data_IF_884049888687
#
_entry.id   IF_884049888687
#
_cell.length_a   1.000
_cell.length_b   1.000
_cell.length_c   1.000
_cell.angle_alpha   90.00
_cell.angle_beta   90.00
_cell.angle_gamma   90.00
#
_symmetry.space_group_name_H-M   'P 1'
#
loop_
_entity.id
_entity.type
_entity.pdbx_description
1 polymer ?
#
# COMPACT_ATOMS: atom_id res chain seq x y z
N UNK A 1 27.01 81.05 39.58
CA UNK A 1 26.57 80.96 38.13
C UNK A 1 25.26 80.32 38.92
N UNK A 2 23.98 81.47 37.94
CA UNK A 2 22.74 82.38 38.53
C UNK A 2 21.89 80.92 37.97
N UNK A 3 20.56 80.91 38.77
CA UNK A 3 19.59 80.13 39.23
C UNK A 3 18.95 80.00 37.80
N UNK A 4 19.39 80.82 36.83
CA UNK A 4 18.88 81.13 35.46
C UNK A 4 18.95 80.04 34.35
N UNK A 5 20.11 79.50 35.01
CA UNK A 5 20.71 78.79 33.78
C UNK A 5 20.62 77.25 34.11
N UNK A 6 20.32 76.87 35.53
CA UNK A 6 19.37 75.89 36.05
C UNK A 6 17.83 75.34 35.70
N UNK A 7 17.37 76.59 35.83
CA UNK A 7 16.21 76.87 35.51
C UNK A 7 15.71 76.71 33.79
N UNK A 8 16.53 77.11 33.02
CA UNK A 8 16.49 77.18 31.58
C UNK A 8 17.14 75.57 31.29
N UNK A 9 17.76 75.05 32.05
CA UNK A 9 18.62 73.19 31.71
C UNK A 9 17.39 72.55 31.61
N UNK A 10 16.65 72.94 32.97
CA UNK A 10 14.92 72.19 33.50
C UNK A 10 14.42 71.96 32.71
N UNK A 11 14.25 73.24 32.19
CA UNK A 11 12.58 73.66 31.15
C UNK A 11 13.02 72.45 29.79
N UNK A 12 14.35 72.68 29.34
CA UNK A 12 15.05 72.05 28.23
C UNK A 12 14.88 70.56 28.23
N UNK A 13 15.05 70.00 29.58
CA UNK A 13 15.03 68.59 30.24
C UNK A 13 13.68 68.40 29.49
N UNK A 14 12.33 69.07 30.21
CA UNK A 14 11.04 68.88 30.41
C UNK A 14 10.84 68.75 29.22
N UNK A 15 10.90 69.53 28.33
CA UNK A 15 10.21 69.40 26.82
C UNK A 15 10.82 68.24 25.95
N UNK A 16 12.30 68.19 26.14
CA UNK A 16 12.96 66.74 25.82
C UNK A 16 11.97 65.27 25.98
N UNK A 17 11.50 65.30 27.04
CA UNK A 17 10.78 64.03 27.55
C UNK A 17 9.77 64.26 27.14
N UNK A 18 9.05 65.76 27.13
CA UNK A 18 7.82 65.25 26.69
C UNK A 18 7.34 64.93 25.10
N UNK A 19 8.82 65.43 24.44
CA UNK A 19 8.95 65.21 22.89
C UNK A 19 9.16 64.06 22.60
N UNK A 20 10.16 63.24 23.55
CA UNK A 20 10.07 61.76 23.71
C UNK A 20 9.13 60.35 23.64
N UNK A 21 8.23 61.16 24.59
CA UNK A 21 7.17 60.77 25.05
C UNK A 21 5.78 61.11 23.79
N UNK A 22 6.00 62.03 23.13
CA UNK A 22 4.39 62.14 21.94
C UNK A 22 5.50 60.99 20.74
N UNK A 23 6.80 60.93 20.68
CA UNK A 23 7.04 60.36 19.61
C UNK A 23 6.86 58.87 20.09
N UNK A 24 6.80 58.29 21.33
CA UNK A 24 6.65 56.87 21.48
C UNK A 24 4.46 56.76 21.23
N UNK A 25 4.24 57.40 21.91
CA UNK A 25 2.78 57.57 21.83
C UNK A 25 2.44 57.42 20.11
N UNK A 26 2.54 58.64 19.37
CA UNK A 26 2.59 57.75 17.82
C UNK A 26 2.86 56.67 16.96
N UNK A 27 4.04 55.97 17.87
CA UNK A 27 4.34 54.93 17.32
C UNK A 27 4.33 53.78 17.52
N UNK A 28 3.34 53.85 18.60
CA UNK A 28 2.45 52.78 19.89
C UNK A 28 1.23 52.50 18.70
N UNK A 29 0.62 54.04 18.69
CA UNK A 29 -0.90 54.31 17.88
C UNK A 29 -0.79 53.42 16.50
N UNK A 30 0.60 53.45 15.52
CA UNK A 30 0.76 52.99 14.16
C UNK A 30 1.18 51.63 13.71
N UNK A 31 1.32 51.18 15.78
CA UNK A 31 1.73 49.66 15.84
C UNK A 31 0.50 48.81 15.98
N UNK A 32 -0.55 49.66 16.60
CA UNK A 32 -1.86 48.76 16.79
C UNK A 32 -2.70 48.95 15.49
N UNK A 33 -2.49 49.70 14.84
CA UNK A 33 -3.49 49.66 13.79
C UNK A 33 -2.94 48.62 12.58
N UNK A 34 -1.80 48.21 12.71
CA UNK A 34 -1.38 47.18 11.85
C UNK A 34 -1.72 45.72 12.43
N UNK A 35 -1.23 45.83 13.73
CA UNK A 35 -2.06 44.86 14.04
C UNK A 35 -3.60 43.60 13.88
N UNK A 36 -4.37 45.12 13.41
CA UNK A 36 -5.61 44.82 12.96
C UNK A 36 -5.21 43.87 11.50
N UNK A 37 -5.05 44.16 10.99
CA UNK A 37 -4.69 43.95 9.15
C UNK A 37 -4.19 42.29 9.27
N UNK A 38 -2.83 42.25 10.48
CA UNK A 38 -2.18 40.98 10.22
C UNK A 38 -3.36 39.79 10.36
N UNK A 39 -3.95 40.32 11.11
CA UNK A 39 -5.30 39.14 11.66
C UNK A 39 -5.75 38.74 10.86
N UNK A 40 -6.34 39.27 10.14
CA UNK A 40 -7.18 39.45 8.74
C UNK A 40 -6.54 38.22 7.97
N UNK A 41 -5.19 38.80 7.42
CA UNK A 41 -4.71 38.00 6.43
C UNK A 41 -4.18 36.82 6.88
N UNK A 42 -3.97 36.30 7.97
CA UNK A 42 -3.54 35.18 8.54
C UNK A 42 -4.95 33.99 8.52
N UNK A 43 -6.01 34.69 8.59
CA UNK A 43 -7.62 33.79 8.71
C UNK A 43 -7.76 33.19 7.42
N UNK A 44 -7.54 34.47 6.65
CA UNK A 44 -7.53 34.20 4.83
C UNK A 44 -7.17 33.03 4.97
N UNK A 45 -5.30 33.56 5.07
CA UNK A 45 -4.62 31.93 4.72
C UNK A 45 -4.63 31.20 4.81
N UNK A 46 -5.70 30.58 6.67
CA UNK A 46 -5.69 29.95 7.00
C UNK A 46 -6.81 28.85 6.44
N UNK A 47 -7.84 29.61 5.74
CA UNK A 47 -9.08 29.50 4.92
C UNK A 47 -8.43 28.80 3.60
N UNK A 48 -7.56 29.30 3.19
CA UNK A 48 -7.10 28.97 1.74
C UNK A 48 -6.01 27.42 1.84
N UNK A 49 -5.47 27.41 2.52
CA UNK A 49 -4.53 26.31 3.01
C UNK A 49 -5.38 25.32 3.74
N UNK A 50 -6.13 24.99 4.46
CA UNK A 50 -7.34 24.03 4.85
C UNK A 50 -8.19 23.76 3.86
N UNK A 51 -8.36 24.28 2.51
CA UNK A 51 -8.47 23.76 1.41
C UNK A 51 -7.93 22.72 0.96
N UNK A 52 -6.56 23.14 0.86
CA UNK A 52 -5.97 22.02 0.29
C UNK A 52 -5.51 20.89 1.12
N UNK A 53 -5.73 21.44 2.45
CA UNK A 53 -5.38 19.95 3.47
C UNK A 53 -6.30 19.54 3.14
N UNK A 54 -7.95 19.74 3.22
CA UNK A 54 -9.16 18.69 3.14
C UNK A 54 -8.77 18.03 1.69
N UNK A 55 -8.60 18.61 0.88
CA UNK A 55 -8.60 17.58 -0.66
C UNK A 55 -7.63 16.32 -0.24
N UNK A 56 -6.20 17.19 0.33
CA UNK A 56 -5.42 15.57 0.62
C UNK A 56 -5.62 14.55 1.11
N UNK A 57 -6.64 15.11 2.11
CA UNK A 57 -7.02 14.19 3.49
C UNK A 57 -8.43 13.32 2.80
N UNK A 58 -9.00 13.85 1.85
CA UNK A 58 -10.07 13.51 1.07
C UNK A 58 -9.28 12.08 0.28
N UNK A 59 -8.29 12.45 -0.79
CA UNK A 59 -7.59 11.44 -1.55
C UNK A 59 -6.97 10.45 -0.60
N UNK A 60 -6.31 10.72 0.94
CA UNK A 60 -5.68 9.72 1.51
C UNK A 60 -6.94 8.47 1.78
N UNK A 61 -7.93 8.89 2.02
CA UNK A 61 -9.49 8.29 2.84
C UNK A 61 -10.12 7.76 1.06
N UNK A 62 -9.96 8.37 0.42
CA UNK A 62 -10.31 7.49 -1.13
C UNK A 62 -9.43 6.30 -1.28
N UNK A 63 -8.48 6.57 -1.24
CA UNK A 63 -7.38 5.44 -1.20
C UNK A 63 -7.32 4.60 -0.22
N UNK A 64 -7.41 4.84 0.54
CA UNK A 64 -7.26 4.10 2.32
C UNK A 64 -8.68 3.16 1.96
N UNK A 65 -9.81 3.60 1.39
CA UNK A 65 -11.43 2.55 1.12
C UNK A 65 -10.67 2.28 0.08
N UNK A 66 -10.18 2.31 -0.99
CA UNK A 66 -10.12 1.83 -2.04
C UNK A 66 -9.24 0.15 -1.86
N UNK A 67 -7.93 0.59 -1.08
CA UNK A 67 -7.04 -0.05 -0.48
C UNK A 67 -7.88 -1.86 0.07
N UNK A 68 -8.71 -0.81 1.17
CA UNK A 68 -9.66 -2.31 1.91
C UNK A 68 -10.38 -3.07 0.86
N UNK A 69 -11.18 -2.41 -0.08
CA UNK A 69 -12.03 -2.69 -0.99
C UNK A 69 -11.26 -4.10 -1.93
N UNK A 70 -9.82 -3.44 -2.63
CA UNK A 70 -9.36 -4.53 -3.14
C UNK A 70 -8.55 -5.34 -2.25
N UNK A 71 -8.04 -5.85 -1.26
CA UNK A 71 -7.91 -6.51 -0.22
C UNK A 71 -9.15 -7.19 0.03
N UNK A 72 -10.45 -7.19 0.01
CA UNK A 72 -11.77 -7.41 0.53
C UNK A 72 -11.95 -8.43 -0.48
N UNK A 73 -11.52 -7.89 -1.97
CA UNK A 73 -11.67 -8.65 -3.62
C UNK A 73 -10.94 -10.13 -3.42
N UNK A 74 -9.32 -9.56 -2.97
CA UNK A 74 -8.77 -10.71 -3.03
C UNK A 74 -8.87 -11.66 -1.96
N UNK A 75 -9.04 -11.56 -0.99
CA UNK A 75 -9.57 -12.37 0.19
C UNK A 75 -10.73 -13.30 -0.32
N UNK A 76 -11.82 -12.89 -1.13
CA UNK A 76 -12.50 -13.57 -1.69
C UNK A 76 -12.43 -14.14 -2.51
N UNK A 77 -11.16 -13.91 -3.55
CA UNK A 77 -11.02 -14.69 -4.89
C UNK A 77 -9.76 -16.01 -4.36
N UNK A 78 -9.14 -15.49 -3.08
CA UNK A 78 -8.50 -16.70 -2.61
C UNK A 78 -9.10 -17.71 -2.09
N UNK A 79 -10.23 -17.66 -0.98
CA UNK A 79 -11.45 -18.38 -0.58
C UNK A 79 -11.60 -19.04 -1.80
N UNK A 80 -12.28 -18.64 -2.60
CA UNK A 80 -12.49 -19.40 -4.32
C UNK A 80 -11.71 -20.36 -4.82
N UNK A 81 -10.39 -20.01 -4.81
CA UNK A 81 -9.33 -20.54 -5.12
C UNK A 81 -8.74 -21.82 -4.13
N UNK A 82 -9.02 -21.88 -2.51
CA UNK A 82 -9.08 -22.42 -2.07
C UNK A 82 -10.00 -23.69 -1.95
N UNK A 83 -11.31 -23.49 -2.60
CA UNK A 83 -12.64 -24.17 -1.94
C UNK A 83 -12.08 -25.20 -3.87
N UNK A 84 -11.72 -24.20 -4.71
CA UNK A 84 -11.41 -25.40 -5.90
C UNK A 84 -10.30 -26.21 -5.44
N UNK A 85 -9.02 -25.79 -4.69
CA UNK A 85 -8.08 -27.01 -4.49
C UNK A 85 -8.23 -27.94 -3.76
N UNK A 86 -9.41 -27.62 -2.62
CA UNK A 86 -10.11 -28.76 -2.05
C UNK A 86 -10.64 -29.83 -2.66
N UNK A 87 -11.70 -29.07 -3.21
CA UNK A 87 -12.11 -30.13 -4.58
C UNK A 87 -11.06 -30.66 -5.36
N UNK A 88 -10.50 -30.40 -6.25
CA UNK A 88 -9.55 -31.12 -6.78
C UNK A 88 -8.36 -32.42 -5.71
N UNK A 89 -8.30 -31.46 -4.52
CA UNK A 89 -7.74 -32.99 -3.82
C UNK A 89 -8.83 -34.09 -2.96
N UNK A 90 -9.88 -33.88 -2.94
CA UNK A 90 -11.05 -34.88 -2.77
C UNK A 90 -10.76 -35.70 -3.91
N UNK A 91 -10.78 -35.18 -5.72
CA UNK A 91 -11.30 -36.03 -6.46
C UNK A 91 -9.92 -37.26 -6.76
N UNK A 92 -8.62 -37.01 -5.86
CA UNK A 92 -7.17 -37.07 -6.75
C UNK A 92 -7.41 -38.20 -5.24
N UNK A 93 -7.97 -38.25 -4.02
CA UNK A 93 -7.99 -39.11 -3.61
C UNK A 93 -8.96 -40.29 -3.30
N UNK A 94 -10.09 -39.90 -3.97
CA UNK A 94 -11.24 -40.61 -4.34
C UNK A 94 -10.23 -41.91 -5.60
N UNK A 95 -10.29 -41.10 -6.42
CA UNK A 95 -9.37 -41.43 -7.31
C UNK A 95 -7.85 -42.45 -6.70
N UNK A 96 -7.26 -42.42 -6.18
CA UNK A 96 -6.82 -43.10 -5.59
C UNK A 96 -7.05 -44.28 -4.89
N UNK A 97 -8.54 -43.86 -4.23
CA UNK A 97 -9.38 -45.15 -3.61
C UNK A 97 -9.65 -45.96 -4.46
N UNK A 98 -10.29 -45.72 -5.24
CA UNK A 98 -10.45 -46.27 -6.10
C UNK A 98 -9.50 -47.47 -7.34
N UNK A 99 -8.27 -46.66 -7.30
CA UNK A 99 -7.23 -47.60 -7.75
C UNK A 99 -6.77 -48.59 -6.50
N UNK A 100 -7.17 -48.19 -5.50
CA UNK A 100 -6.64 -49.58 -4.06
C UNK A 100 -7.85 -50.70 -4.36
N UNK A 101 -8.94 -50.33 -4.69
CA UNK A 101 -10.24 -51.25 -4.63
C UNK A 101 -9.90 -51.70 -5.13
N UNK A 102 -9.72 -51.15 -6.58
CA UNK A 102 -9.49 -52.51 -8.22
C UNK A 102 -7.76 -53.45 -8.18
N UNK A 103 -6.83 -52.63 -7.63
CA UNK A 103 -5.95 -53.46 -7.35
C UNK A 103 -6.03 -54.67 -6.46
N UNK A 104 -7.08 -54.29 -5.13
CA UNK A 104 -7.18 -55.33 -4.30
C UNK A 104 -8.28 -56.44 -5.05
N UNK A 105 -9.09 -56.42 -5.97
CA UNK A 105 -9.90 -57.18 -6.84
C UNK A 105 -8.95 -57.85 -7.87
N UNK A 106 -7.86 -57.41 -8.63
CA UNK A 106 -7.23 -57.75 -8.90
C UNK A 106 -6.11 -58.98 -8.28
N UNK A 107 -5.84 -58.55 -6.95
CA UNK A 107 -5.03 -59.09 -6.08
C UNK A 107 -5.83 -59.98 -5.68
N UNK A 108 -7.05 -60.64 -5.55
CA UNK A 108 -7.95 -61.59 -4.78
C UNK A 108 -8.45 -62.64 -6.51
N UNK A 109 -8.71 -62.12 -7.54
CA UNK A 109 -8.39 -62.51 -8.86
C UNK A 109 -7.36 -63.66 -8.67
N UNK A 110 -6.81 -63.22 -9.03
CA UNK A 110 -4.94 -63.81 -8.64
C UNK A 110 -4.62 -65.27 -8.29
N UNK A 111 -5.24 -64.47 -6.64
CA UNK A 111 -5.32 -65.80 -5.32
C UNK A 111 -6.42 -67.01 -6.02
N UNK A 112 -6.98 -66.87 -7.09
CA UNK A 112 -8.57 -67.99 -6.87
C UNK A 112 -8.22 -68.67 -8.51
N UNK A 113 -7.14 -67.92 -8.95
CA UNK A 113 -7.15 -68.48 -10.44
C UNK A 113 -6.05 -69.58 -10.15
N UNK A 114 -6.03 -70.78 -10.67
CA UNK A 114 -5.17 -71.92 -10.39
C UNK A 114 -3.94 -71.41 -11.67
N UNK A 115 -4.27 -71.00 -12.96
CA UNK A 115 -3.51 -70.34 -13.65
C UNK A 115 -2.92 -69.29 -13.19
N UNK A 116 -2.92 -68.32 -12.36
CA UNK A 116 -1.99 -67.53 -11.55
C UNK A 116 -0.60 -67.74 -12.12
N UNK A 117 0.38 -65.98 -12.62
CA UNK A 117 1.50 -66.89 -12.32
C UNK A 117 2.11 -66.52 -10.98
N UNK A 118 3.41 -67.72 -10.75
CA UNK A 118 3.17 -67.67 -9.03
C UNK A 118 4.61 -66.51 -8.96
N UNK A 119 4.97 -65.92 -8.25
CA UNK A 119 5.82 -64.71 -7.83
C UNK A 119 7.37 -65.25 -8.17
N UNK A 120 7.76 -66.66 -9.09
CA UNK A 120 9.00 -67.12 -8.97
C UNK A 120 9.08 -67.05 -10.56
N UNK A 121 8.08 -66.84 -11.58
CA UNK A 121 7.97 -66.16 -13.12
C UNK A 121 8.56 -65.06 -12.60
N UNK A 122 9.66 -64.75 -13.53
CA UNK A 122 10.74 -63.54 -13.88
C UNK A 122 9.63 -62.44 -14.51
N UNK A 123 9.04 -61.48 -14.14
CA UNK A 123 8.29 -60.46 -14.98
C UNK A 123 9.42 -59.83 -16.20
N UNK A 124 9.56 -60.44 -17.41
CA UNK A 124 10.34 -59.87 -18.42
C UNK A 124 10.20 -58.22 -18.47
N UNK A 125 10.87 -57.79 -18.05
CA UNK A 125 11.53 -56.00 -18.28
C UNK A 125 10.39 -55.82 -19.78
N UNK A 126 9.34 -55.41 -19.58
CA UNK A 126 8.17 -54.99 -20.96
C UNK A 126 8.89 -53.18 -20.85
N UNK A 127 10.02 -53.31 -21.73
CA UNK A 127 10.10 -51.70 -22.49
C UNK A 127 9.76 -50.56 -22.05
N UNK A 128 10.73 -50.32 -20.93
CA UNK A 128 10.86 -48.82 -21.03
C UNK A 128 11.54 -48.24 -22.31
N UNK A 129 10.16 -47.92 -23.46
CA UNK A 129 10.36 -47.07 -24.53
C UNK A 129 10.58 -45.74 -24.27
N UNK A 130 11.84 -45.25 -24.49
CA UNK A 130 12.26 -43.36 -24.74
C UNK A 130 11.74 -43.19 -25.66
N UNK A 131 9.99 -42.38 -25.38
CA UNK A 131 9.36 -41.71 -26.41
C UNK A 131 10.00 -39.92 -26.58
N UNK A 132 10.77 -40.85 -27.53
CA UNK A 132 11.72 -39.78 -28.53
C UNK A 132 10.57 -38.43 -29.37
N UNK A 133 11.21 -37.41 -28.64
CA UNK A 133 11.25 -36.18 -29.50
C UNK A 133 9.78 -35.73 -30.74
N UNK A 134 8.99 -34.87 -30.33
CA UNK A 134 8.74 -33.56 -31.24
C UNK A 134 7.31 -33.16 -31.18
N UNK A 135 7.73 -31.98 -30.24
CA UNK A 135 7.22 -30.40 -30.07
C UNK A 135 7.60 -29.76 -29.08
N UNK A 136 8.40 -28.58 -29.34
CA UNK A 136 8.44 -27.68 -28.21
C UNK A 136 9.81 -26.59 -28.80
N UNK A 137 10.67 -26.80 -30.30
CA UNK A 137 11.11 -25.42 -30.53
C UNK A 137 9.86 -24.33 -30.98
N UNK A 138 9.95 -23.22 -29.49
CA UNK A 138 9.15 -22.11 -29.72
C UNK A 138 10.91 -21.25 -30.34
N UNK A 139 10.82 -20.86 -31.48
CA UNK A 139 11.80 -19.71 -31.34
C UNK A 139 11.19 -18.45 -30.89
N UNK A 140 12.33 -17.28 -29.97
CA UNK A 140 11.52 -16.39 -29.73
C UNK A 140 11.43 -15.57 -30.73
N UNK A 141 10.22 -14.49 -31.25
CA UNK A 141 10.34 -13.43 -32.43
C UNK A 141 11.64 -12.67 -32.36
N UNK A 142 12.05 -12.40 -32.93
CA UNK A 142 13.12 -11.70 -33.35
C UNK A 142 12.79 -10.23 -33.54
N UNK A 143 12.65 -9.46 -32.60
CA UNK A 143 12.03 -7.86 -33.12
C UNK A 143 13.53 -7.63 -33.69
N UNK A 144 12.65 -6.76 -35.20
CA UNK A 144 13.57 -6.01 -35.82
C UNK A 144 13.27 -4.69 -35.57
N UNK A 145 14.54 -4.15 -34.72
CA UNK A 145 14.92 -2.11 -34.68
C UNK A 145 14.81 -2.14 -36.00
N UNK A 146 14.47 -1.32 -36.85
CA UNK A 146 15.04 -0.14 -38.00
C UNK A 146 13.81 1.01 -37.46
N UNK A 147 14.96 2.04 -37.30
CA UNK A 147 14.80 3.31 -37.42
C UNK A 147 14.98 4.39 -36.56
#
# INVERSE_FOLDING_TARGET
>A
MTTSTIVWIVVVAVAAILLIAAIAWVARKKRTEHHRVQAGDIREKAVEQSHEVGQREALADETAAKARAAQAEAEAMAAHAAGLQHQAQARRTDAATSRSEVDREFERADKIDPDAPTSDTPRGDAADTPRGDAAGRQDPPRMHKAG
#
